data_IF_572115706121
#
_entry.id   IF_572115706121
#
_cell.length_a   1.000
_cell.length_b   1.000
_cell.length_c   1.000
_cell.angle_alpha   90.00
_cell.angle_beta   90.00
_cell.angle_gamma   90.00
#
_symmetry.space_group_name_H-M   'P 1'
#
loop_
_entity.id
_entity.type
_entity.pdbx_description
1 polymer ?
#
# COMPACT_ATOMS: atom_id res chain seq x y z
N UNK A 1 -1.23 4.39 -4.69
CA UNK A 1 -0.59 4.89 -5.36
C UNK A 1 -1.10 4.12 -7.26
N UNK A 2 -0.31 4.68 -7.67
CA UNK A 2 -1.28 4.82 -9.46
C UNK A 2 -2.52 5.16 -9.40
N UNK A 3 -2.40 6.39 -8.32
CA UNK A 3 -4.13 6.84 -8.15
C UNK A 3 -4.43 7.57 -9.01
N UNK A 4 -6.07 7.26 -10.15
CA UNK A 4 -6.05 8.28 -11.35
C UNK A 4 -7.64 9.39 -10.38
N UNK A 5 -8.56 8.37 -9.90
CA UNK A 5 -9.43 9.04 -8.98
C UNK A 5 -9.89 7.76 -8.02
N UNK A 6 -10.65 8.46 -7.32
CA UNK A 6 -11.86 7.94 -5.58
C UNK A 6 -11.63 6.19 -6.52
N UNK A 7 -12.19 5.77 -7.55
CA UNK A 7 -12.61 4.47 -8.12
C UNK A 7 -11.29 4.02 -8.45
N UNK A 8 -10.13 4.07 -8.55
CA UNK A 8 -8.73 3.45 -9.87
C UNK A 8 -7.71 4.01 -8.78
N UNK A 9 -7.60 2.78 -7.92
CA UNK A 9 -5.97 2.75 -7.53
C UNK A 9 -5.49 1.83 -6.75
N UNK A 10 -4.31 1.54 -6.42
CA UNK A 10 -3.31 0.72 -5.30
C UNK A 10 -3.24 1.01 -4.16
N UNK A 11 -3.45 0.23 -3.33
CA UNK A 11 -3.16 0.47 -1.51
C UNK A 11 -2.60 -0.73 -1.13
N UNK A 12 -1.61 -0.06 -0.04
CA UNK A 12 -1.07 -1.17 0.82
C UNK A 12 -1.68 -0.51 2.44
N UNK A 13 -1.64 -1.24 3.27
CA UNK A 13 -2.21 -1.30 4.28
C UNK A 13 -1.70 -1.95 5.23
N UNK A 14 -1.32 -1.42 6.36
CA UNK A 14 -0.38 -1.93 8.01
C UNK A 14 -1.84 -1.75 8.71
N UNK A 15 -2.74 -2.85 9.40
CA UNK A 15 -3.70 -3.31 10.37
C UNK A 15 -3.22 -3.78 11.26
N UNK A 16 -3.01 -2.82 12.17
CA UNK A 16 -2.73 -2.99 14.05
C UNK A 16 -3.95 -3.91 14.61
N UNK A 17 -5.39 -4.15 14.24
CA UNK A 17 -6.06 -4.65 15.05
C UNK A 17 -6.45 -6.26 14.81
N UNK A 18 -5.97 -6.12 13.17
CA UNK A 18 -5.62 -8.10 12.40
C UNK A 18 -4.48 -8.00 12.33
N UNK A 19 -3.45 -7.75 12.62
CA UNK A 19 -1.82 -7.20 12.84
C UNK A 19 -1.70 -8.38 11.02
N UNK A 20 -1.87 -7.39 10.22
CA UNK A 20 -1.42 -8.20 8.74
C UNK A 20 -0.94 -6.80 8.24
N UNK A 21 -0.33 -6.73 7.11
CA UNK A 21 -0.01 -5.89 6.10
C UNK A 21 -0.71 -6.46 4.59
N UNK A 22 -1.63 -5.21 4.43
CA UNK A 22 -2.15 -6.38 3.35
C UNK A 22 -2.05 -5.19 1.70
N UNK A 23 -2.09 -6.05 0.91
CA UNK A 23 -2.58 -4.87 -0.64
C UNK A 23 -3.55 -5.20 -1.79
N UNK A 24 -3.76 -4.06 -2.08
CA UNK A 24 -5.32 -4.02 -2.91
C UNK A 24 -5.33 -3.19 -3.84
N UNK A 25 -6.01 -3.55 -4.95
CA UNK A 25 -6.67 -2.67 -5.66
C UNK A 25 -7.81 -2.10 -5.44
N UNK A 26 -8.06 -0.81 -5.98
CA UNK A 26 -9.35 -0.47 -6.13
C UNK A 26 -9.81 -0.01 -7.53
N UNK A 27 -10.95 -0.59 -8.00
CA UNK A 27 -11.07 -0.25 -9.46
C UNK A 27 -12.42 -0.58 -9.55
N UNK A 28 -12.74 0.84 -10.37
CA UNK A 28 -14.66 1.14 -10.38
C UNK A 28 -15.25 1.09 -9.19
N UNK A 29 -14.44 1.50 -7.89
CA UNK A 29 -14.90 1.40 -6.60
C UNK A 29 -15.04 0.21 -6.05
N UNK A 30 -14.48 -0.71 -6.81
CA UNK A 30 -14.69 -2.18 -6.56
C UNK A 30 -13.49 -2.11 -5.85
N UNK A 31 -12.81 -2.18 -4.34
CA UNK A 31 -11.85 -3.19 -3.68
C UNK A 31 -11.19 -4.62 -3.11
N UNK A 32 -10.72 -4.57 -4.19
CA UNK A 32 -9.87 -6.51 -3.95
C UNK A 32 -8.95 -6.31 -3.29
N UNK A 33 -8.75 -7.40 -2.63
CA UNK A 33 -7.49 -7.89 -2.09
C UNK A 33 -6.80 -8.69 -2.60
N UNK A 34 -5.26 -8.19 -2.54
CA UNK A 34 -4.68 -9.68 -3.92
C UNK A 34 -3.88 -10.36 -2.94
N UNK A 35 -3.01 -9.34 -1.98
CA UNK A 35 -2.50 -10.48 -1.03
C UNK A 35 -2.46 -10.04 0.83
N UNK A 36 -2.21 -10.84 1.64
CA UNK A 36 -2.27 -10.51 2.85
C UNK A 36 -1.05 -10.90 3.33
N UNK A 37 -0.35 -10.64 4.44
CA UNK A 37 0.49 -11.23 5.25
C UNK A 37 0.53 -10.82 6.18
N UNK A 38 0.49 -12.10 7.89
CA UNK A 38 0.08 -11.97 9.15
C UNK A 38 1.45 -11.31 9.64
N UNK A 39 1.24 -10.06 10.48
CA UNK A 39 2.87 -9.86 10.70
C UNK A 39 2.06 -8.37 12.22
N UNK A 40 2.83 -8.64 12.89
CA UNK A 40 2.96 -7.49 14.71
C UNK A 40 2.84 -6.32 13.53
N UNK A 41 1.52 -5.55 13.74
CA UNK A 41 1.16 -4.30 13.68
C UNK A 41 1.18 -3.54 15.20
N UNK A 42 2.13 -3.36 16.05
CA UNK A 42 1.43 -2.54 17.15
C UNK A 42 1.04 -1.35 17.23
N UNK A 43 -0.13 -1.31 17.82
CA UNK A 43 -0.59 0.25 18.15
C UNK A 43 0.52 1.17 19.01
N UNK A 44 0.30 2.23 18.83
CA UNK A 44 0.65 3.57 19.47
C UNK A 44 2.51 3.30 19.11
N UNK A 45 2.80 2.84 18.00
CA UNK A 45 4.48 2.85 17.47
C UNK A 45 4.23 2.90 16.28
N UNK A 46 5.44 3.77 16.02
CA UNK A 46 6.18 4.16 14.81
C UNK A 46 6.48 2.80 13.79
N UNK A 47 5.75 2.84 12.75
CA UNK A 47 6.12 1.36 11.54
C UNK A 47 6.59 2.42 10.09
N UNK A 48 7.46 1.71 9.75
CA UNK A 48 8.09 2.46 7.78
C UNK A 48 7.27 1.42 7.41
N UNK A 49 6.22 1.74 6.45
CA UNK A 49 5.77 0.89 5.17
C UNK A 49 5.76 1.46 4.10
N UNK A 50 6.53 1.21 2.72
CA UNK A 50 7.15 1.06 1.56
C UNK A 50 6.36 0.23 0.88
N UNK A 51 6.16 1.40 -0.41
CA UNK A 51 5.62 0.57 -1.69
C UNK A 51 6.57 0.64 -3.02
N UNK A 52 7.58 -0.32 -3.78
CA UNK A 52 8.42 -0.08 -4.44
C UNK A 52 6.90 -0.40 -5.91
N UNK A 53 7.38 0.24 -7.19
CA UNK A 53 6.55 -0.13 -8.48
C UNK A 53 7.27 0.21 -9.43
N UNK A 54 7.84 -1.23 -10.21
CA UNK A 54 8.65 -1.06 -11.22
C UNK A 54 8.16 -1.70 -12.77
N UNK A 55 7.74 -1.07 -13.93
CA UNK A 55 6.62 -1.70 -14.64
C UNK A 55 5.40 -2.24 -13.80
N UNK A 56 5.23 -3.77 -13.66
CA UNK A 56 4.33 -4.35 -13.13
C UNK A 56 4.65 -5.38 -12.48
N UNK A 57 6.13 -5.05 -11.72
CA UNK A 57 6.24 -5.67 -10.15
C UNK A 57 6.53 -4.45 -9.41
N UNK A 58 5.59 -5.07 -7.98
CA UNK A 58 5.22 -4.57 -7.14
C UNK A 58 5.64 -4.90 -5.49
N UNK A 59 6.74 -4.10 -4.61
CA UNK A 59 7.19 -5.02 -3.98
C UNK A 59 6.44 -3.98 -2.28
N UNK A 60 6.37 -4.74 -1.23
CA UNK A 60 5.62 -4.14 -0.16
C UNK A 60 6.73 -4.54 0.91
N UNK A 61 7.54 -3.55 1.61
CA UNK A 61 8.03 -3.42 2.61
C UNK A 61 7.43 -2.89 3.98
N UNK A 62 7.75 -3.72 5.61
CA UNK A 62 7.16 -3.02 6.37
C UNK A 62 8.38 -3.50 7.77
N UNK A 63 8.65 -2.04 8.19
CA UNK A 63 10.03 -1.98 9.04
C UNK A 63 10.89 -2.90 8.41
N UNK A 64 11.24 -1.97 6.88
CA UNK A 64 12.32 -2.43 6.13
C UNK A 64 12.24 -4.00 5.67
N UNK A 65 11.55 -5.13 6.44
CA UNK A 65 11.46 -6.04 5.91
C UNK A 65 10.39 -6.41 4.76
N UNK A 66 10.77 -7.09 3.51
CA UNK A 66 10.26 -7.33 2.89
C UNK A 66 8.92 -8.52 2.61
N UNK A 67 7.61 -7.98 2.46
CA UNK A 67 6.86 -9.10 2.73
C UNK A 67 6.02 -9.56 1.56
N UNK A 68 6.00 -8.35 0.48
CA UNK A 68 4.92 -9.29 -0.96
C UNK A 68 5.76 -7.94 -1.82
N UNK A 69 5.45 -9.74 -2.58
CA UNK A 69 6.25 -9.09 -4.22
C UNK A 69 5.49 -9.83 -5.38
N UNK A 70 4.86 -9.23 -6.15
CA UNK A 70 3.68 -9.92 -7.10
C UNK A 70 3.89 -8.93 -8.27
N UNK A 71 3.29 -9.44 -9.41
CA UNK A 71 2.91 -8.47 -10.58
C UNK A 71 1.59 -8.33 -10.75
N UNK A 72 1.57 -7.21 -11.39
CA UNK A 72 -0.12 -6.48 -11.40
C UNK A 72 0.16 -5.80 -12.78
N UNK A 73 -0.78 -5.58 -13.70
CA UNK A 73 -0.91 -4.94 -14.78
C UNK A 73 -1.87 -3.69 -14.88
N UNK A 74 -3.20 -3.70 -13.94
CA UNK A 74 -4.73 -3.30 -13.91
C UNK A 74 -4.50 -1.62 -13.94
N UNK A 75 -3.06 -1.25 -13.39
CA UNK A 75 -2.62 0.44 -13.57
C UNK A 75 -1.45 0.33 -14.31
N UNK A 76 -1.56 0.89 -15.66
CA UNK A 76 -0.10 1.06 -16.36
C UNK A 76 0.18 2.65 -16.47
N UNK A 77 -0.56 3.66 -16.28
CA UNK A 77 -0.96 4.80 -16.34
C UNK A 77 -0.09 5.42 -15.67
N UNK A 78 0.92 6.51 -15.48
CA UNK A 78 1.45 7.11 -14.13
C UNK A 78 0.23 7.60 -13.71
N UNK A 79 0.23 8.08 -11.92
CA UNK A 79 -0.70 8.37 -11.31
C UNK A 79 -0.29 9.04 -10.12
N UNK A 80 -1.32 9.22 -9.20
CA UNK A 80 -0.57 9.91 -8.06
C UNK A 80 -0.43 9.09 -6.82
N UNK A 81 0.25 10.12 -5.94
CA UNK A 81 0.83 8.96 -4.31
C UNK A 81 -0.04 9.87 -3.17
N UNK A 82 -0.50 8.91 -1.96
CA UNK A 82 -1.09 9.90 -1.27
C UNK A 82 -1.19 8.50 -0.57
N UNK A 83 -1.54 9.01 0.89
CA UNK A 83 -1.80 8.21 1.97
C UNK A 83 -3.63 7.94 2.34
N UNK A 84 -3.76 7.07 3.45
CA UNK A 84 -5.33 6.41 3.19
C UNK A 84 -5.39 5.92 4.87
N UNK A 85 -6.41 6.06 5.44
CA UNK A 85 -6.99 5.68 6.51
C UNK A 85 -8.48 4.65 6.29
N UNK A 86 -8.79 3.87 7.85
CA UNK A 86 -10.00 3.23 7.15
C UNK A 86 -10.55 4.13 8.25
N UNK A 87 -12.08 3.64 8.09
CA UNK A 87 -13.18 4.38 9.29
C UNK A 87 -12.53 4.02 10.62
N UNK A 88 -12.09 3.16 11.02
CA UNK A 88 -11.78 2.58 12.44
C UNK A 88 -10.59 3.14 13.07
N UNK A 89 -9.88 3.56 12.52
CA UNK A 89 -8.78 3.85 12.92
C UNK A 89 -7.99 5.22 12.99
N UNK A 90 -7.41 5.88 14.47
CA UNK A 90 -6.95 6.76 14.54
C UNK A 90 -5.56 6.60 13.82
N UNK A 91 -4.99 6.91 12.86
CA UNK A 91 -3.88 6.86 11.68
C UNK A 91 -3.02 8.33 11.53
N UNK A 92 -1.62 8.43 12.21
CA UNK A 92 -1.21 8.86 12.04
C UNK A 92 0.20 9.15 10.77
N UNK A 93 0.64 9.99 9.97
CA UNK A 93 1.20 9.79 8.85
C UNK A 93 2.51 10.59 9.00
N UNK A 94 3.67 10.64 8.83
CA UNK A 94 4.83 11.08 9.11
C UNK A 94 5.87 10.78 7.69
N UNK A 95 7.10 11.61 7.22
CA UNK A 95 8.08 10.97 6.53
C UNK A 95 7.90 10.85 5.12
N UNK A 96 6.29 11.21 4.70
CA UNK A 96 5.77 10.70 3.68
C UNK A 96 7.17 11.26 2.18
N UNK A 97 7.60 10.36 1.69
CA UNK A 97 8.38 11.06 0.84
C UNK A 97 8.12 9.59 -0.80
N UNK A 98 7.82 9.72 -2.08
CA UNK A 98 7.23 9.58 -2.80
C UNK A 98 8.76 10.09 -4.26
N UNK A 99 9.24 9.16 -5.05
CA UNK A 99 10.17 9.70 -6.14
C UNK A 99 10.12 8.69 -7.04
N UNK A 100 10.40 9.18 -8.11
CA UNK A 100 10.56 7.81 -9.48
C UNK A 100 11.55 6.78 -9.28
N UNK A 101 10.63 5.51 -9.23
CA UNK A 101 12.08 4.93 -9.23
C UNK A 101 12.89 4.38 -11.37
N UNK A 102 14.16 4.27 -10.93
CA UNK A 102 14.70 3.74 -12.34
C UNK A 102 13.84 2.23 -12.88
N UNK A 103 13.70 2.21 -14.01
CA UNK A 103 13.36 1.39 -14.88
C UNK A 103 13.95 0.05 -14.29
#
# INVERSE_FOLDING_TARGET
WRYQDDNNYYLTRANALEDNVCWYYVQNGRRVEVKRVHVLVASGVWHSLRADMRGDHVEVYFNGKKLIDVHDTRFTAPGKVGVWTKADSHTLFDDLTATALAP
#
